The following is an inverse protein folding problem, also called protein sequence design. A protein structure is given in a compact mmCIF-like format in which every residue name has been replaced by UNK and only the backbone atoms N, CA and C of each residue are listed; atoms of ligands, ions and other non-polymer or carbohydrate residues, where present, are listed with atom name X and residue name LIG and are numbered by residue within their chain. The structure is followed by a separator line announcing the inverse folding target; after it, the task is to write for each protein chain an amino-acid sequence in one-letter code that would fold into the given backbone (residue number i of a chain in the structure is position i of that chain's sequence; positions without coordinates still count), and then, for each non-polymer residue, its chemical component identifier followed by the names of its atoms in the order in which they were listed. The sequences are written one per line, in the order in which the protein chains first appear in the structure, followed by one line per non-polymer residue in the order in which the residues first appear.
data_IF_575461383796
#
_entry.id   IF_575461383796
#
_cell.length_a   1.000
_cell.length_b   1.000
_cell.length_c   1.000
_cell.angle_alpha   90.00
_cell.angle_beta   90.00
_cell.angle_gamma   90.00
#
_symmetry.space_group_name_H-M   'P 1'
#
loop_
_entity.id
_entity.type
_entity.pdbx_description
1 polymer ?
#
# COMPACT_ATOMS: atom_id res chain seq x y z
N UNK A 1 2.15 -13.61 -26.80
CA UNK A 1 2.49 -12.65 -26.09
C UNK A 1 3.41 -13.26 -25.12
N UNK A 2 4.70 -12.97 -25.16
CA UNK A 2 6.00 -13.69 -24.42
C UNK A 2 6.49 -13.22 -23.16
N UNK A 3 6.22 -14.11 -22.29
CA UNK A 3 5.94 -13.84 -21.08
C UNK A 3 7.65 -14.43 -20.84
N UNK A 4 8.75 -12.84 -21.17
CA UNK A 4 10.27 -13.73 -21.05
C UNK A 4 10.38 -14.53 -19.34
N UNK A 5 10.66 -15.71 -19.17
CA UNK A 5 11.21 -16.47 -18.34
C UNK A 5 12.65 -16.35 -18.19
N UNK A 6 13.17 -15.23 -18.27
CA UNK A 6 14.73 -14.88 -18.08
C UNK A 6 14.65 -14.70 -16.32
N UNK A 7 15.00 -15.89 -15.68
CA UNK A 7 14.55 -15.84 -14.41
C UNK A 7 16.67 -15.28 -13.91
N UNK A 8 16.55 -13.99 -13.51
CA UNK A 8 17.53 -13.35 -12.87
C UNK A 8 18.00 -13.56 -11.91
N UNK A 9 18.49 -15.28 -11.56
CA UNK A 9 19.21 -15.62 -10.52
C UNK A 9 19.58 -14.78 -9.05
N UNK A 10 20.45 -13.67 -9.65
CA UNK A 10 20.79 -12.60 -8.83
C UNK A 10 19.43 -12.29 -7.85
N UNK A 11 18.51 -12.13 -8.22
CA UNK A 11 17.75 -11.17 -7.50
C UNK A 11 16.95 -11.55 -5.66
N UNK A 12 17.54 -13.14 -6.00
CA UNK A 12 16.54 -13.68 -4.57
C UNK A 12 17.36 -13.16 -3.38
N UNK A 13 18.87 -12.95 -3.42
CA UNK A 13 20.05 -12.54 -2.38
C UNK A 13 19.21 -11.14 -2.15
N UNK A 14 19.08 -10.49 -2.70
CA UNK A 14 18.74 -8.99 -2.55
C UNK A 14 17.34 -8.91 -1.81
N UNK A 15 16.27 -9.56 -2.25
CA UNK A 15 15.25 -9.38 -1.36
C UNK A 15 15.48 -10.54 -0.15
N UNK A 16 16.12 -11.22 0.52
CA UNK A 16 16.51 -11.72 1.54
C UNK A 16 17.47 -11.43 2.33
N UNK A 17 17.97 -9.85 1.69
CA UNK A 17 18.60 -8.55 2.43
C UNK A 17 17.48 -7.84 2.88
N UNK A 18 16.64 -7.20 1.96
CA UNK A 18 15.50 -6.35 2.57
C UNK A 18 14.95 -7.28 3.37
N UNK A 19 14.54 -8.42 3.64
CA UNK A 19 13.47 -9.19 4.08
C UNK A 19 14.61 -9.20 5.73
N UNK A 20 16.02 -8.95 5.89
CA UNK A 20 16.03 -9.63 7.20
C UNK A 20 16.35 -8.02 7.96
N UNK A 21 15.87 -7.65 7.73
CA UNK A 21 15.67 -5.71 8.49
C UNK A 21 14.43 -5.32 8.59
N UNK A 22 13.14 -5.77 7.65
CA UNK A 22 11.88 -5.53 8.00
C UNK A 22 11.23 -6.60 8.38
N UNK A 23 10.27 -6.09 9.31
CA UNK A 23 9.21 -6.87 10.04
C UNK A 23 8.30 -7.89 8.76
N UNK A 24 7.90 -8.92 9.12
CA UNK A 24 6.89 -9.37 8.11
C UNK A 24 5.53 -8.61 7.69
N UNK A 25 5.10 -7.94 8.95
CA UNK A 25 4.24 -7.40 9.16
C UNK A 25 4.40 -5.81 8.41
N UNK A 26 5.19 -5.10 8.82
CA UNK A 26 5.37 -3.92 7.80
C UNK A 26 5.76 -4.43 6.05
N UNK A 27 6.16 -5.10 5.86
CA UNK A 27 6.72 -5.77 4.91
C UNK A 27 4.95 -5.72 4.13
N UNK A 28 4.43 -6.27 4.52
CA UNK A 28 3.12 -6.47 4.19
C UNK A 28 2.22 -5.31 4.22
N UNK A 29 2.40 -4.39 5.25
CA UNK A 29 1.45 -2.80 4.89
C UNK A 29 2.46 -2.13 4.07
N UNK A 30 3.33 -2.17 3.51
CA UNK A 30 4.18 -1.33 2.71
C UNK A 30 3.70 -1.74 1.43
N UNK A 31 3.80 -3.49 1.24
CA UNK A 31 3.36 -3.84 0.21
C UNK A 31 1.91 -3.47 -0.24
N UNK A 32 0.73 -3.27 0.61
CA UNK A 32 -0.51 -2.30 0.56
C UNK A 32 -0.62 -1.44 0.28
N UNK A 33 0.39 -0.64 1.00
CA UNK A 33 0.10 1.12 0.59
C UNK A 33 1.33 1.34 -0.87
N UNK A 34 1.18 0.10 -1.87
CA UNK A 34 1.96 0.37 -2.83
C UNK A 34 3.13 1.47 -2.82
N UNK A 35 4.18 1.17 -1.58
CA UNK A 35 5.19 1.92 -0.75
C UNK A 35 6.38 1.01 -2.21
N UNK A 36 6.11 -0.33 -1.42
CA UNK A 36 7.33 -1.59 -2.21
C UNK A 36 6.46 -2.51 -3.44
N UNK A 37 5.66 -1.35 -4.29
CA UNK A 37 5.22 -1.45 -5.41
C UNK A 37 5.67 -2.55 -6.03
N UNK A 38 6.60 -2.69 -6.46
CA UNK A 38 7.48 -3.35 -7.55
C UNK A 38 7.86 -5.04 -7.16
N UNK A 39 7.68 -5.19 -5.54
CA UNK A 39 7.59 -6.24 -4.58
C UNK A 39 6.55 -6.87 -4.85
N UNK A 40 5.10 -6.37 -4.64
CA UNK A 40 4.17 -6.49 -4.69
C UNK A 40 3.60 -6.72 -6.30
N UNK A 41 3.89 -6.48 -7.10
CA UNK A 41 4.03 -6.48 -8.06
C UNK A 41 4.48 -8.35 -9.16
N UNK A 42 5.77 -8.44 -8.14
CA UNK A 42 6.29 -9.84 -8.37
C UNK A 42 5.61 -10.86 -7.56
N UNK A 43 5.24 -10.70 -6.74
CA UNK A 43 4.25 -11.68 -6.18
C UNK A 43 3.11 -12.19 -7.05
N UNK A 44 2.60 -11.10 -7.16
CA UNK A 44 0.64 -11.06 -8.24
C UNK A 44 1.11 -11.34 -9.38
N UNK A 45 2.38 -11.30 -10.35
CA UNK A 45 2.54 -11.91 -11.20
C UNK A 45 3.03 -12.92 -11.37
N UNK A 46 3.66 -13.56 -10.39
CA UNK A 46 4.14 -15.03 -10.02
C UNK A 46 2.72 -15.77 -9.71
N UNK A 47 2.03 -15.30 -8.75
CA UNK A 47 0.77 -16.14 -8.56
C UNK A 47 -0.35 -16.17 -9.51
N UNK A 48 -0.88 -15.05 -10.15
CA UNK A 48 -1.41 -15.05 -11.54
C UNK A 48 -1.10 -16.00 -12.62
N UNK A 49 0.05 -15.67 -12.78
CA UNK A 49 0.46 -16.43 -13.95
C UNK A 49 0.77 -18.27 -13.77
N UNK A 50 0.51 -18.69 -13.12
CA UNK A 50 -0.19 -20.17 -12.62
C UNK A 50 -1.86 -20.44 -12.63
N UNK A 51 -2.90 -19.69 -11.87
CA UNK A 51 -4.08 -19.59 -11.52
C UNK A 51 -4.37 -18.96 -13.03
N UNK A 52 -4.69 -17.49 -13.10
CA UNK A 52 -5.15 -17.15 -14.18
C UNK A 52 -4.46 -15.31 -14.29
N UNK A 53 -3.96 -15.61 -15.71
CA UNK A 53 -3.27 -13.97 -15.58
C UNK A 53 -3.81 -12.79 -16.17
N UNK A 54 -5.25 -12.88 -16.59
CA UNK A 54 -6.57 -11.74 -16.29
C UNK A 54 -6.91 -11.24 -15.18
N UNK A 55 -6.56 -11.90 -13.93
CA UNK A 55 -7.55 -11.96 -12.60
C UNK A 55 -6.66 -10.77 -11.56
N UNK A 56 -5.42 -10.66 -12.14
CA UNK A 56 -4.25 -9.81 -11.01
C UNK A 56 -4.12 -8.59 -11.25
N UNK A 57 -4.87 -7.38 -10.62
CA UNK A 57 -4.93 -6.51 -10.56
C UNK A 57 -3.66 -6.20 -9.70
N UNK A 58 -2.61 -5.33 -10.53
CA UNK A 58 -1.29 -4.83 -9.20
C UNK A 58 -1.98 -3.81 -8.96
N UNK A 59 -3.01 -2.85 -9.34
CA UNK A 59 -3.80 -1.65 -8.55
C UNK A 59 -4.35 -1.76 -7.31
N UNK A 60 -4.50 -1.77 -6.47
CA UNK A 60 -5.27 -1.88 -5.45
C UNK A 60 -6.71 -1.54 -5.49
N UNK A 61 -7.78 -1.72 -5.03
CA UNK A 61 -9.25 -0.88 -5.62
C UNK A 61 -9.55 0.49 -4.73
N UNK A 62 -9.19 1.73 -5.79
CA UNK A 62 -9.75 2.34 -5.54
C UNK A 62 -10.97 2.60 -5.29
N UNK A 63 -10.94 3.75 -3.80
CA UNK A 63 -12.60 4.25 -3.70
C UNK A 63 -12.86 5.34 -3.96
N UNK A 64 -13.25 6.51 -4.58
CA UNK A 64 -13.16 7.46 -4.92
C UNK A 64 -13.75 8.29 -3.47
N UNK A 65 -14.92 7.76 -3.18
CA UNK A 65 -15.61 8.45 -1.91
C UNK A 65 -15.38 8.51 -0.77
N UNK A 66 -14.15 8.08 -0.65
CA UNK A 66 -13.26 8.47 0.62
C UNK A 66 -11.97 9.20 0.12
N UNK A 67 -12.21 9.79 -1.04
CA UNK A 67 -10.81 10.68 -1.05
C UNK A 67 -11.21 12.27 -0.91
N UNK A 68 -10.13 12.35 -0.36
CA UNK A 68 -10.63 13.75 -0.23
C UNK A 68 -10.33 15.19 -0.85
N UNK A 69 -9.93 14.87 -1.84
CA UNK A 69 -10.29 15.53 -3.13
C UNK A 69 -11.17 15.39 -3.83
N UNK A 70 -12.14 14.14 -4.35
CA UNK A 70 -13.04 13.97 -4.90
C UNK A 70 -14.56 14.25 -4.28
N UNK A 71 -14.41 14.98 -2.27
CA UNK A 71 -15.02 14.85 -1.35
C UNK A 71 -16.67 15.67 -2.22
N UNK A 72 -16.21 17.27 -2.89
CA UNK A 72 -17.05 17.74 -3.18
C UNK A 72 -17.93 17.44 -4.17
N UNK A 73 -17.49 16.36 -5.09
CA UNK A 73 -18.63 16.02 -6.26
C UNK A 73 -19.43 14.58 -5.59
N UNK A 74 -19.02 14.17 -4.55
CA UNK A 74 -19.79 13.33 -3.84
C UNK A 74 -20.51 13.92 -2.93
N UNK A 75 -20.27 15.24 -2.37
CA UNK A 75 -21.11 15.69 -1.77
C UNK A 75 -22.37 16.16 -2.57
N UNK A 76 -22.41 16.38 -3.92
CA UNK A 76 -23.21 16.94 -4.80
C UNK A 76 -24.64 15.96 -4.44
N UNK A 77 -25.88 16.62 -4.23
CA UNK A 77 -27.51 16.39 -3.97
C UNK A 77 -27.13 15.28 -5.29
N UNK A 78 -27.22 16.04 -6.45
CA UNK A 78 -27.49 14.92 -7.43
C UNK A 78 -26.60 13.38 -7.23
N UNK A 79 -25.42 13.33 -7.08
CA UNK A 79 -24.47 12.22 -7.09
C UNK A 79 -24.70 11.53 -5.61
N UNK A 80 -25.36 12.39 -4.92
CA UNK A 80 -26.06 11.49 -3.45
C UNK A 80 -27.37 10.16 -3.84
N UNK A 81 -28.60 11.09 -4.51
CA UNK A 81 -29.58 10.55 -5.13
C UNK A 81 -29.15 9.12 -5.86
N UNK A 82 -27.87 9.19 -7.19
CA UNK A 82 -27.51 8.17 -7.63
C UNK A 82 -26.89 7.06 -6.98
N UNK A 83 -25.70 7.68 -5.74
CA UNK A 83 -25.48 6.62 -4.99
C UNK A 83 -26.56 5.45 -4.15
N UNK A 84 -27.22 6.18 -3.46
CA UNK A 84 -28.61 5.69 -3.19
C UNK A 84 -29.36 4.67 -3.94
N UNK A 85 -29.81 5.45 -5.37
CA UNK A 85 -30.11 4.46 -6.31
C UNK A 85 -29.75 3.39 -6.85
N UNK A 86 -28.05 3.50 -6.28
CA UNK A 86 -27.38 2.14 -7.18
C UNK A 86 -26.89 1.12 -6.17
N UNK A 87 -27.51 1.72 -4.88
CA UNK A 87 -27.06 0.90 -3.56
C UNK A 87 -25.51 1.16 -3.23
N UNK A 88 -24.68 1.93 -3.84
CA UNK A 88 -23.43 2.45 -3.30
C UNK A 88 -23.01 3.81 -2.03
N UNK A 89 -23.91 2.88 -0.78
CA UNK A 89 -24.05 3.26 0.43
C UNK A 89 -22.71 3.49 0.91
N UNK A 90 -21.85 4.32 1.62
CA UNK A 90 -20.74 4.03 2.50
C UNK A 90 -21.04 3.34 3.62
N UNK A 91 -20.41 2.55 3.69
CA UNK A 91 -19.91 2.01 5.20
C UNK A 91 -19.41 3.22 5.82
N UNK A 92 -19.56 3.94 6.36
CA UNK A 92 -18.87 5.18 7.72
C UNK A 92 -18.30 3.84 8.51
N UNK A 93 -17.04 3.74 7.88
CA UNK A 93 -16.09 3.72 9.38
C UNK A 93 -15.89 4.57 10.49
N UNK A 94 -16.47 4.07 11.47
CA UNK A 94 -16.49 5.04 12.39
C UNK A 94 -15.00 4.93 12.81
N UNK A 95 -15.20 6.71 12.96
CA UNK A 95 -13.97 7.48 12.91
C UNK A 95 -12.79 6.88 14.68
N UNK A 96 -13.21 6.11 15.03
CA UNK A 96 -12.80 5.19 16.48
C UNK A 96 -11.49 4.43 15.97
N UNK A 97 -11.19 4.34 14.44
CA UNK A 97 -10.22 2.94 14.27
C UNK A 97 -9.07 3.71 13.64
N UNK A 98 -9.33 5.36 12.99
CA UNK A 98 -7.37 5.80 12.65
C UNK A 98 -7.15 6.18 13.85
N UNK A 99 -7.49 6.28 14.89
CA UNK A 99 -6.52 6.50 16.15
C UNK A 99 -5.56 5.76 16.60
N UNK A 100 -6.17 4.18 16.72
CA UNK A 100 -4.96 3.20 16.54
C UNK A 100 -4.11 2.82 15.78
N UNK A 101 -3.90 3.29 13.91
CA UNK A 101 -2.60 3.15 13.42
C UNK A 101 -1.98 4.48 13.68
N UNK A 102 -2.43 5.67 13.74
CA UNK A 102 -1.60 6.37 13.70
C UNK A 102 -0.56 6.68 14.80
N UNK A 103 -0.59 6.36 15.92
CA UNK A 103 -0.03 6.05 17.42
C UNK A 103 0.77 5.12 17.05
N UNK A 104 0.83 4.36 16.41
CA UNK A 104 2.07 2.98 16.25
C UNK A 104 3.25 3.66 14.82
N UNK A 105 2.45 4.66 14.17
CA UNK A 105 3.66 4.80 13.74
C UNK A 105 4.90 5.96 13.69
N UNK A 106 4.48 7.08 15.11
CA UNK A 106 4.52 7.82 16.04
C UNK A 106 5.75 7.77 16.51
N UNK A 107 5.67 6.08 16.62
CA UNK A 107 6.63 5.82 17.95
C UNK A 107 8.06 5.29 17.06
N UNK A 108 8.17 5.14 15.79
CA UNK A 108 9.44 4.55 15.44
C UNK A 108 10.40 6.13 14.26
N UNK A 109 10.02 7.43 14.90
CA UNK A 109 10.64 8.44 14.27
C UNK A 109 12.23 8.54 14.95
N UNK A 110 11.73 8.34 16.54
CA UNK A 110 12.66 9.42 17.65
C UNK A 110 13.74 8.35 17.77
N UNK A 111 14.02 7.92 16.58
CA UNK A 111 15.46 7.10 17.00
C UNK A 111 16.49 7.40 16.13
N UNK A 112 17.35 8.33 16.48
CA UNK A 112 18.76 8.51 15.73
C UNK A 112 18.86 9.73 15.10
N UNK A 113 18.73 10.83 15.78
CA UNK A 113 19.51 12.32 15.88
C UNK A 113 20.79 11.73 15.79
N UNK A 114 21.84 11.41 15.14
CA UNK A 114 23.32 11.11 15.78
C UNK A 114 23.84 12.22 16.17
N UNK A 115 24.49 12.62 17.55
CA UNK A 115 25.29 13.43 18.48
C UNK A 115 25.86 14.08 17.48
N UNK A 116 26.13 15.87 17.11
CA UNK A 116 26.79 16.21 16.39
C UNK A 116 28.22 16.38 17.03
N UNK A 117 28.62 15.85 15.90
CA UNK A 117 30.81 15.71 16.87
C UNK A 117 30.37 17.03 17.42
N UNK A 118 31.82 17.36 18.05
CA UNK A 118 32.66 18.74 18.79
C UNK A 118 33.72 18.77 17.46
N UNK A 119 33.88 19.69 17.09
CA UNK A 119 35.30 20.31 16.17
C UNK A 119 36.19 20.93 17.13
N UNK A 120 37.30 20.59 17.28
CA UNK A 120 38.76 20.88 17.44
C UNK A 120 39.65 20.55 16.49
N UNK A 121 40.62 21.49 15.67
CA UNK A 121 41.47 22.18 16.50
C UNK A 121 41.30 23.61 16.34
#
# INVERSE_FOLDING_TARGET
MVCCKKQNKLNDNYLNQIHSHIDLKQLELLERQFILDCIAVRKICDDYSKANPKHGSIIPPYNGQLDPYAKSYFESLNIQKLLEKTGQEYCLRNSEDENQMSGTLKGLVDMESPPKGVGIP
#
